data_IF_877886570316
#
_entry.id   IF_877886570316
#
_cell.length_a   1.000
_cell.length_b   1.000
_cell.length_c   1.000
_cell.angle_alpha   90.00
_cell.angle_beta   90.00
_cell.angle_gamma   90.00
#
_symmetry.space_group_name_H-M   'P 1'
#
loop_
_entity.id
_entity.type
_entity.pdbx_description
1 polymer ?
#
# COMPACT_ATOMS: atom_id res chain seq x y z
N UNK A 1 18.16 17.71 -23.82
CA UNK A 1 16.73 16.69 -24.55
C UNK A 1 16.33 15.41 -24.36
N UNK A 2 15.19 15.12 -22.91
CA UNK A 2 15.37 13.54 -22.75
C UNK A 2 14.99 12.82 -24.28
N UNK A 3 15.30 11.69 -24.45
CA UNK A 3 14.81 11.05 -25.60
C UNK A 3 13.19 10.18 -25.46
N UNK A 4 12.25 10.73 -25.80
CA UNK A 4 10.97 10.62 -25.76
C UNK A 4 10.67 8.90 -25.48
N UNK A 5 11.13 7.99 -25.63
CA UNK A 5 11.07 6.45 -25.24
C UNK A 5 11.56 6.07 -23.62
N UNK A 6 12.86 7.53 -23.43
CA UNK A 6 13.02 7.50 -21.74
C UNK A 6 11.58 8.64 -20.55
N UNK A 7 10.76 9.05 -21.30
CA UNK A 7 9.79 9.82 -20.75
C UNK A 7 9.32 9.26 -20.63
N UNK A 8 8.41 8.26 -21.49
CA UNK A 8 7.33 7.16 -21.59
C UNK A 8 7.43 6.38 -20.40
N UNK A 9 9.25 5.66 -20.22
CA UNK A 9 8.96 4.68 -19.41
C UNK A 9 8.97 5.47 -17.36
N UNK A 10 9.12 6.51 -17.67
CA UNK A 10 9.12 7.21 -16.34
C UNK A 10 7.67 7.71 -16.08
N UNK A 11 6.90 8.33 -16.99
CA UNK A 11 5.58 7.76 -16.71
C UNK A 11 4.76 6.67 -16.11
N UNK A 12 5.11 5.79 -17.41
CA UNK A 12 4.38 4.72 -16.85
C UNK A 12 4.84 4.30 -15.07
N UNK A 13 6.04 4.35 -14.66
CA UNK A 13 6.50 4.20 -13.50
C UNK A 13 5.98 4.76 -12.33
N UNK A 14 5.72 6.56 -12.68
CA UNK A 14 4.77 7.08 -11.56
C UNK A 14 3.10 6.55 -11.91
N UNK A 15 3.00 6.32 -12.71
CA UNK A 15 1.62 5.98 -13.03
C UNK A 15 0.98 4.19 -12.29
N UNK A 16 2.16 3.80 -12.55
CA UNK A 16 1.98 2.37 -11.60
C UNK A 16 2.70 2.33 -10.35
N UNK A 17 3.04 3.75 -9.75
CA UNK A 17 3.43 3.88 -8.26
C UNK A 17 2.41 4.22 -8.04
N UNK A 18 1.58 5.17 -8.65
CA UNK A 18 0.28 5.49 -8.11
C UNK A 18 -0.85 4.50 -7.79
N UNK A 19 -0.76 3.60 -8.84
CA UNK A 19 -1.68 2.42 -8.93
C UNK A 19 -1.55 1.73 -7.91
N UNK A 20 -0.26 1.55 -7.42
CA UNK A 20 0.20 0.42 -5.74
C UNK A 20 -0.46 1.17 -5.03
N UNK A 21 0.40 2.48 -5.10
CA UNK A 21 -0.25 3.09 -3.47
C UNK A 21 -1.73 3.08 -3.07
N UNK A 22 -2.39 4.07 -4.13
CA UNK A 22 -3.62 4.55 -3.52
C UNK A 22 -4.62 3.40 -4.69
N UNK A 23 -4.41 2.77 -5.51
CA UNK A 23 -5.50 1.93 -6.20
C UNK A 23 -5.31 0.45 -5.21
N UNK A 24 -4.60 -0.15 -5.22
CA UNK A 24 -4.47 -1.48 -4.75
C UNK A 24 -4.09 -1.51 -2.90
N UNK A 25 -3.51 -0.73 -2.45
CA UNK A 25 -3.15 -0.74 -0.93
C UNK A 25 -4.35 -0.05 0.13
N UNK A 26 -4.63 1.33 -0.81
CA UNK A 26 -5.96 2.44 -0.25
C UNK A 26 -7.15 1.62 -0.39
N UNK A 27 -7.75 2.13 -1.74
CA UNK A 27 -8.96 1.81 -2.19
C UNK A 27 -9.54 0.40 -1.88
N UNK A 28 -8.76 -0.68 -3.21
CA UNK A 28 -9.25 -2.04 -3.22
C UNK A 28 -9.91 -2.41 -2.14
N UNK A 29 -9.20 -2.20 -0.71
CA UNK A 29 -9.81 -2.50 0.56
C UNK A 29 -11.38 -2.32 0.45
N UNK A 30 -11.81 -1.46 0.25
CA UNK A 30 -13.29 -1.03 0.16
C UNK A 30 -14.34 -1.43 -0.35
N UNK A 31 -13.53 -1.96 -1.81
CA UNK A 31 -14.46 -2.76 -3.11
C UNK A 31 -15.00 -4.13 -1.91
N UNK A 32 -13.74 -4.70 -1.43
CA UNK A 32 -13.38 -6.07 -0.89
C UNK A 32 -13.99 -6.02 0.56
N UNK A 33 -14.27 -5.44 1.09
CA UNK A 33 -14.78 -5.13 2.44
C UNK A 33 -16.28 -6.01 2.70
N UNK A 34 -17.26 -5.66 1.80
CA UNK A 34 -18.29 -6.71 2.18
C UNK A 34 -17.90 -8.18 2.06
N UNK A 35 -17.61 -8.72 1.05
CA UNK A 35 -17.00 -9.96 1.09
C UNK A 35 -16.33 -10.31 2.34
N UNK A 36 -14.97 -9.80 2.40
CA UNK A 36 -14.01 -10.13 3.63
C UNK A 36 -15.12 -10.45 5.07
N UNK A 37 -16.21 -9.20 5.15
CA UNK A 37 -16.31 -9.42 6.47
C UNK A 37 -17.41 -10.57 6.46
N UNK A 38 -18.19 -11.18 5.32
CA UNK A 38 -18.82 -12.04 5.64
C UNK A 38 -18.17 -13.49 5.55
N UNK A 39 -17.17 -13.37 5.53
CA UNK A 39 -16.53 -14.83 4.64
C UNK A 39 -15.83 -14.83 6.22
N UNK A 40 -14.96 -13.43 6.61
CA UNK A 40 -14.47 -13.90 8.40
C UNK A 40 -15.57 -13.34 9.10
N UNK A 41 -16.29 -13.09 9.17
CA UNK A 41 -17.55 -13.10 10.49
C UNK A 41 -16.89 -11.10 10.88
N UNK A 42 -16.73 -10.73 10.20
CA UNK A 42 -15.77 -9.47 11.00
C UNK A 42 -17.23 -8.72 11.19
N UNK A 43 -17.38 -8.03 12.31
CA UNK A 43 -18.14 -7.21 12.74
C UNK A 43 -17.26 -5.58 12.15
N UNK A 44 -18.27 -4.24 12.86
CA UNK A 44 -18.01 -3.26 12.20
C UNK A 44 -16.77 -2.92 13.01
N UNK A 45 -16.64 -2.76 13.75
CA UNK A 45 -15.59 -2.48 14.54
C UNK A 45 -14.14 -3.29 13.79
N UNK A 46 -14.16 -4.43 13.76
CA UNK A 46 -13.03 -4.90 13.46
C UNK A 46 -12.75 -4.48 11.63
N UNK A 47 -13.75 -4.18 11.05
CA UNK A 47 -13.83 -3.52 9.91
C UNK A 47 -13.13 -2.30 9.54
N UNK A 48 -13.92 -1.48 10.53
CA UNK A 48 -12.89 -0.37 10.52
C UNK A 48 -11.96 0.02 11.20
N UNK A 49 -11.42 -0.78 12.41
CA UNK A 49 -9.89 -1.10 12.71
C UNK A 49 -8.71 -1.35 11.67
N UNK A 50 -9.04 -2.63 10.59
CA UNK A 50 -8.30 -2.35 9.55
C UNK A 50 -8.19 -1.32 8.63
N UNK A 51 -8.64 -0.47 8.67
CA UNK A 51 -9.07 1.15 8.16
C UNK A 51 -8.17 1.67 8.86
N UNK A 52 -8.27 2.48 9.99
CA UNK A 52 -7.33 2.96 10.88
C UNK A 52 -6.04 2.36 10.93
N UNK A 53 -5.36 1.05 10.81
CA UNK A 53 -4.45 0.78 10.92
C UNK A 53 -3.51 1.06 9.78
N UNK A 54 -4.23 0.82 8.42
CA UNK A 54 -3.89 1.60 6.97
C UNK A 54 -3.60 3.29 7.39
N UNK A 55 -4.10 3.77 7.47
CA UNK A 55 -4.26 5.17 8.03
C UNK A 55 -3.28 5.60 8.89
N UNK A 56 -2.96 4.64 10.10
CA UNK A 56 -1.45 4.71 10.83
C UNK A 56 -0.27 4.89 9.98
N UNK A 57 -0.35 3.57 9.48
CA UNK A 57 0.62 3.35 8.74
C UNK A 57 1.24 4.33 7.53
N UNK A 58 0.04 5.21 7.46
CA UNK A 58 0.02 5.71 6.05
C UNK A 58 1.19 7.22 7.04
N UNK A 59 0.35 7.64 8.22
CA UNK A 59 0.39 8.56 8.98
C UNK A 59 2.21 8.58 8.83
N UNK A 60 2.67 7.04 9.60
CA UNK A 60 4.32 6.73 10.06
C UNK A 60 4.81 6.80 8.81
N UNK A 61 4.54 6.49 7.67
CA UNK A 61 5.32 6.40 6.00
C UNK A 61 5.21 8.14 5.78
N UNK A 62 4.57 8.79 5.79
CA UNK A 62 4.52 10.18 5.52
C UNK A 62 5.96 11.15 6.27
N UNK A 63 6.04 10.78 7.66
CA UNK A 63 6.64 11.19 8.64
C UNK A 63 7.84 10.55 8.41
N UNK A 64 8.37 9.67 7.98
CA UNK A 64 9.43 9.04 7.52
C UNK A 64 10.01 8.83 5.95
N UNK A 65 9.10 9.72 5.35
CA UNK A 65 9.99 9.79 3.80
C UNK A 65 10.79 10.83 4.07
N UNK A 66 10.48 11.86 4.70
CA UNK A 66 11.72 13.24 4.26
C UNK A 66 13.24 12.13 4.80
N UNK A 67 12.87 11.98 5.99
CA UNK A 67 14.42 10.99 6.42
C UNK A 67 14.74 9.89 5.28
N UNK A 68 13.95 9.26 4.76
CA UNK A 68 14.32 8.40 3.69
C UNK A 68 14.68 9.14 2.34
N UNK A 69 14.43 10.10 1.85
CA UNK A 69 14.18 10.39 1.06
C UNK A 69 15.83 10.89 0.84
N UNK A 70 16.43 11.71 2.54
CA UNK A 70 17.78 12.18 2.13
C UNK A 70 18.59 11.01 2.27
N UNK A 71 18.62 10.45 2.78
CA UNK A 71 19.45 9.08 2.61
C UNK A 71 19.62 7.83 1.53
N UNK A 72 18.00 7.45 0.94
CA UNK A 72 18.05 6.61 -0.53
C UNK A 72 17.79 7.44 -1.90
N UNK A 73 17.34 8.45 -1.85
CA UNK A 73 17.14 9.39 -3.32
C UNK A 73 15.35 9.04 -3.52
N UNK A 74 14.98 9.57 -4.31
CA UNK A 74 13.21 9.76 -5.01
C UNK A 74 13.16 8.41 -5.45
N UNK A 75 14.29 7.72 -6.69
CA UNK A 75 13.95 6.95 -7.49
C UNK A 75 14.28 5.53 -6.65
N UNK A 76 15.04 5.14 -5.86
CA UNK A 76 15.48 3.92 -5.12
C UNK A 76 14.38 3.85 -4.38
N UNK A 77 13.79 4.95 -3.55
CA UNK A 77 13.03 4.61 -2.43
C UNK A 77 11.69 4.20 -3.07
N UNK A 78 11.16 5.05 -3.98
CA UNK A 78 9.89 4.94 -4.46
C UNK A 78 9.98 3.37 -5.35
N UNK A 79 10.86 2.40 -5.71
CA UNK A 79 11.11 1.37 -6.53
C UNK A 79 10.71 0.15 -5.74
N UNK A 80 11.89 1.02 -4.28
CA UNK A 80 11.75 -0.17 -3.40
C UNK A 80 10.29 -0.65 -2.53
N UNK A 81 9.71 0.66 -2.43
CA UNK A 81 8.09 0.96 -1.90
C UNK A 81 7.35 0.21 -2.51
N UNK A 82 7.04 0.28 -3.90
CA UNK A 82 6.23 -0.29 -4.92
C UNK A 82 6.52 -1.60 -4.40
N UNK A 83 8.02 -2.11 -4.88
CA UNK A 83 7.83 -3.87 -4.72
C UNK A 83 7.31 -4.41 -3.07
N UNK A 84 8.08 -3.59 -2.52
CA UNK A 84 7.34 -4.45 -1.13
C UNK A 84 5.82 -4.15 -0.43
N UNK A 85 5.25 -2.90 -1.37
CA UNK A 85 3.85 -3.32 -1.39
C UNK A 85 3.07 -4.04 -2.19
N UNK A 86 3.80 -4.76 -3.08
CA UNK A 86 3.07 -5.77 -3.98
C UNK A 86 3.66 -6.99 -3.27
N UNK A 87 4.69 -6.84 -2.65
CA UNK A 87 4.58 -8.01 -1.52
C UNK A 87 3.52 -8.27 -0.96
N UNK A 88 3.68 -7.24 -0.27
CA UNK A 88 2.81 -7.11 1.26
C UNK A 88 1.27 -7.19 0.46
N UNK A 89 0.51 -7.08 -0.15
CA UNK A 89 -0.56 -7.13 -0.79
C UNK A 89 -0.74 -8.67 -1.37
N UNK A 90 0.37 -8.55 -2.12
CA UNK A 90 0.35 -10.60 -2.23
C UNK A 90 0.14 -11.64 -0.56
N UNK A 91 0.54 -11.29 0.15
CA UNK A 91 0.67 -11.46 1.55
C UNK A 91 -0.84 -11.48 1.86
N UNK A 92 -1.55 -10.32 1.90
CA UNK A 92 -2.89 -10.28 2.19
C UNK A 92 -3.88 -11.51 1.65
N UNK A 93 -3.73 -11.49 0.74
CA UNK A 93 -4.34 -13.24 -0.26
C UNK A 93 -4.35 -14.36 0.64
N UNK A 94 -2.93 -14.61 1.59
CA UNK A 94 -2.79 -15.75 2.54
C UNK A 94 -3.14 -16.01 3.91
N UNK A 95 -3.42 -14.52 4.12
CA UNK A 95 -4.01 -14.42 5.60
C UNK A 95 -5.40 -14.76 5.84
N UNK A 96 -5.52 -15.13 7.05
CA UNK A 96 -7.46 -15.27 6.70
C UNK A 96 -7.49 -15.15 9.09
N UNK A 97 -6.09 -14.75 9.05
CA UNK A 97 -5.96 -14.30 11.02
C UNK A 97 -6.20 -12.64 10.95
N UNK A 98 -6.91 -12.21 12.11
CA UNK A 98 -7.63 -10.60 11.58
C UNK A 98 -5.95 -10.09 12.31
N UNK A 99 -5.38 -10.46 13.43
CA UNK A 99 -4.17 -9.90 13.66
C UNK A 99 -2.89 -9.57 12.66
N UNK A 100 -2.88 -10.77 11.80
CA UNK A 100 -2.34 -10.58 10.39
C UNK A 100 -2.55 -9.43 9.26
N UNK A 101 -3.62 -9.97 8.89
CA UNK A 101 -4.16 -8.42 8.23
C UNK A 101 -4.15 -6.87 8.53
N UNK A 102 -4.26 -7.01 10.30
CA UNK A 102 -4.31 -5.86 10.94
C UNK A 102 -2.62 -5.13 10.52
N UNK A 103 -1.41 -6.29 11.24
CA UNK A 103 -0.37 -5.86 10.37
C UNK A 103 -0.25 -5.34 9.56
N UNK A 104 -0.78 -6.46 8.29
CA UNK A 104 -0.81 -5.80 6.99
C UNK A 104 -1.14 -4.76 6.45
N UNK A 105 -2.39 -4.17 6.93
CA UNK A 105 -2.79 -2.96 6.33
C UNK A 105 -2.00 -1.96 7.18
N UNK A 106 -1.66 -1.88 8.23
CA UNK A 106 -0.62 -1.08 8.75
C UNK A 106 0.39 -1.01 7.84
N UNK A 107 1.43 -2.24 7.47
CA UNK A 107 2.84 -1.91 6.58
C UNK A 107 2.50 -1.36 5.51
N UNK A 108 1.06 -1.68 4.60
CA UNK A 108 0.84 -1.29 3.41
C UNK A 108 0.34 0.26 3.39
N UNK A 109 -0.32 1.11 4.60
CA UNK A 109 -0.55 2.03 4.48
C UNK A 109 0.81 3.21 4.44
#
# INVERSE_FOLDING_TARGET
MAKPVATFWVASGLALGAAISLGLARFAYALLLPPMRADLGWNYFTAGAMNTANAAGYLLGALMTPMLLRSWGARRLMLTACVATAVLLAAHGAASADATLLALRLLTG
#
